data_IF_231655562377
#
_entry.id   IF_231655562377
#
_cell.length_a   1.000
_cell.length_b   1.000
_cell.length_c   1.000
_cell.angle_alpha   90.00
_cell.angle_beta   90.00
_cell.angle_gamma   90.00
#
_symmetry.space_group_name_H-M   'P 1'
#
loop_
_entity.id
_entity.type
_entity.pdbx_description
1 polymer ?
#
# COMPACT_ATOMS: atom_id res chain seq x y z
N UNK A 1 32.38 6.39 -12.10
CA UNK A 1 32.25 7.21 -10.64
C UNK A 1 31.46 8.03 -10.45
N UNK A 2 30.73 8.37 -9.61
CA UNK A 2 29.96 9.46 -9.46
C UNK A 2 30.73 10.70 -8.56
N UNK A 3 31.11 11.19 -9.54
CA UNK A 3 31.63 12.73 -9.33
C UNK A 3 30.67 14.00 -8.90
N UNK A 4 30.85 13.75 -7.45
CA UNK A 4 30.07 14.86 -6.69
C UNK A 4 31.07 16.29 -6.23
N UNK A 5 32.24 16.08 -6.71
CA UNK A 5 32.99 17.20 -6.74
C UNK A 5 33.04 18.88 -7.31
N UNK A 6 31.96 19.25 -6.77
CA UNK A 6 31.29 20.62 -7.00
C UNK A 6 32.01 21.86 -6.42
N UNK A 7 33.81 21.27 -6.15
CA UNK A 7 34.64 22.38 -5.83
C UNK A 7 34.96 23.21 -6.96
N UNK A 8 34.98 24.72 -7.08
CA UNK A 8 34.74 25.29 -5.61
C UNK A 8 33.34 25.93 -5.24
N UNK A 9 32.19 25.45 -5.77
CA UNK A 9 30.89 26.24 -5.50
C UNK A 9 29.92 25.16 -5.02
N UNK A 10 30.35 23.60 -4.77
CA UNK A 10 29.72 22.70 -3.67
C UNK A 10 28.90 22.94 -2.41
N UNK A 11 29.79 24.70 -1.41
CA UNK A 11 28.81 25.09 -0.74
C UNK A 11 27.47 25.59 -0.76
N UNK A 12 27.32 26.07 -2.15
CA UNK A 12 26.21 26.86 -2.88
C UNK A 12 25.62 25.70 -3.22
N UNK A 13 25.21 25.28 -3.85
CA UNK A 13 25.03 24.45 -4.88
C UNK A 13 24.50 22.71 -3.71
N UNK A 14 25.03 22.38 -2.95
CA UNK A 14 24.50 21.20 -2.11
C UNK A 14 23.41 21.62 -1.19
N UNK A 15 23.45 22.50 -0.47
CA UNK A 15 22.40 22.98 0.64
C UNK A 15 20.94 23.42 -0.46
N UNK A 16 20.65 23.82 -1.83
CA UNK A 16 20.23 24.13 -2.44
C UNK A 16 19.56 22.71 -2.87
N UNK A 17 19.89 21.66 -3.58
CA UNK A 17 19.67 20.24 -3.76
C UNK A 17 19.42 19.33 -2.41
N UNK A 18 20.21 19.63 -1.12
CA UNK A 18 20.04 19.08 0.44
C UNK A 18 18.57 19.61 0.46
N UNK A 19 18.18 20.80 0.54
CA UNK A 19 16.93 21.00 0.95
C UNK A 19 15.51 20.41 0.07
N UNK A 20 16.13 20.35 -1.21
CA UNK A 20 15.28 19.54 -1.71
C UNK A 20 14.83 17.80 -1.88
N UNK A 21 15.94 17.55 -2.16
CA UNK A 21 16.06 15.84 -1.31
C UNK A 21 15.44 15.68 -0.12
N UNK A 22 15.69 16.61 1.20
CA UNK A 22 15.04 16.21 2.11
C UNK A 22 13.71 16.86 2.12
N UNK A 23 12.45 17.89 1.71
CA UNK A 23 11.48 17.73 1.32
C UNK A 23 10.67 16.60 0.30
N UNK A 24 11.68 16.29 -0.29
CA UNK A 24 11.30 15.16 -1.40
C UNK A 24 11.17 13.72 -0.16
N UNK A 25 12.17 13.80 0.53
CA UNK A 25 11.97 12.25 1.33
C UNK A 25 10.89 12.51 2.69
N UNK A 26 10.74 13.81 3.36
CA UNK A 26 9.55 14.30 3.61
C UNK A 26 8.18 13.95 3.28
N UNK A 27 8.07 14.15 2.28
CA UNK A 27 6.95 13.84 1.17
C UNK A 27 6.86 12.20 1.22
N UNK A 28 7.82 11.54 0.76
CA UNK A 28 7.76 10.38 0.65
C UNK A 28 7.40 9.43 2.23
N UNK A 29 8.13 9.72 3.28
CA UNK A 29 8.03 9.29 4.42
C UNK A 29 6.26 9.55 5.16
N UNK A 30 5.94 10.85 4.63
CA UNK A 30 4.27 10.93 4.92
C UNK A 30 3.41 10.18 4.05
N UNK A 31 3.70 9.73 2.74
CA UNK A 31 3.37 8.77 2.02
C UNK A 31 3.36 7.45 2.48
N UNK A 32 4.42 7.14 3.05
CA UNK A 32 4.47 5.65 3.37
C UNK A 32 3.90 5.73 4.54
N UNK A 33 4.03 5.90 5.67
CA UNK A 33 3.03 6.20 6.56
C UNK A 33 1.54 5.93 6.53
N UNK A 34 1.22 7.05 5.72
CA UNK A 34 -0.15 6.96 5.39
C UNK A 34 -0.62 5.38 4.40
N UNK A 35 0.00 5.17 3.93
CA UNK A 35 -0.16 3.49 3.27
C UNK A 35 0.34 2.76 4.40
N UNK A 36 1.18 2.68 5.65
CA UNK A 36 0.88 1.28 6.50
C UNK A 36 -0.13 2.08 6.99
N UNK A 37 -0.87 2.63 7.29
CA UNK A 37 -1.95 2.93 7.81
C UNK A 37 -3.08 2.30 7.65
N UNK A 38 -3.34 2.36 5.74
CA UNK A 38 -4.41 1.56 5.40
C UNK A 38 -4.59 0.64 4.87
N UNK A 39 -2.89 0.06 4.54
CA UNK A 39 -2.52 -1.55 4.97
C UNK A 39 -3.10 -2.71 6.14
N UNK A 40 -2.67 -1.81 7.46
CA UNK A 40 -3.33 -2.34 8.33
C UNK A 40 -4.60 -2.79 8.79
N UNK A 41 -5.70 -1.66 8.56
CA UNK A 41 -7.37 -2.03 8.01
C UNK A 41 -7.31 -2.72 7.40
N UNK A 42 -6.55 -2.74 5.61
CA UNK A 42 -7.09 -4.10 4.98
C UNK A 42 -6.88 -5.13 5.72
N UNK A 43 -5.85 -5.05 6.36
CA UNK A 43 -5.30 -6.57 6.80
C UNK A 43 -6.52 -6.93 7.88
N UNK A 44 -6.98 -6.25 8.47
CA UNK A 44 -8.45 -6.28 9.11
C UNK A 44 -9.59 -6.81 8.59
N UNK A 45 -9.80 -6.10 7.32
CA UNK A 45 -10.92 -6.65 6.73
C UNK A 45 -10.91 -7.82 5.85
N UNK A 46 -9.38 -8.13 5.07
CA UNK A 46 -9.01 -9.05 4.56
C UNK A 46 -9.65 -10.47 5.40
N UNK A 47 -8.93 -10.36 6.91
CA UNK A 47 -9.29 -11.54 7.65
C UNK A 47 -11.01 -11.93 7.90
N UNK A 48 -11.67 -10.82 7.96
CA UNK A 48 -12.92 -11.00 7.94
C UNK A 48 -14.06 -11.49 6.91
N UNK A 49 -13.04 -11.17 5.95
CA UNK A 49 -13.79 -11.61 4.46
C UNK A 49 -13.09 -12.93 4.35
N UNK A 50 -12.18 -13.42 4.63
CA UNK A 50 -11.56 -15.13 4.74
C UNK A 50 -12.24 -15.61 5.33
N UNK A 51 -12.61 -15.21 6.79
CA UNK A 51 -13.44 -16.07 7.62
C UNK A 51 -15.85 -15.96 6.85
N UNK A 52 -15.54 -15.04 5.68
CA UNK A 52 -17.28 -15.07 5.51
C UNK A 52 -17.00 -15.86 3.89
N UNK A 53 -15.65 -15.70 3.28
CA UNK A 53 -15.54 -16.91 2.23
C UNK A 53 -15.48 -18.07 2.04
N UNK A 54 -15.69 -18.72 3.39
CA UNK A 54 -15.61 -19.99 3.73
C UNK A 54 -16.82 -20.21 4.27
N UNK A 55 -18.22 -19.51 3.87
CA UNK A 55 -19.29 -20.24 4.12
C UNK A 55 -20.44 -19.89 2.48
N UNK A 56 -19.40 -18.81 1.29
CA UNK A 56 -20.67 -18.60 -0.12
C UNK A 56 -20.51 -19.64 -0.64
N UNK A 57 -20.16 -20.88 -1.06
CA UNK A 57 -19.88 -22.04 -1.60
C UNK A 57 -21.17 -22.68 -0.46
N UNK A 58 -21.27 -22.84 0.34
CA UNK A 58 -22.51 -23.53 1.13
C UNK A 58 -23.94 -22.95 1.00
N UNK A 59 -24.02 -21.49 0.63
CA UNK A 59 -25.39 -20.86 0.57
C UNK A 59 -25.50 -20.80 -1.01
N UNK A 60 -24.41 -20.97 -2.11
CA UNK A 60 -24.56 -21.22 -3.45
C UNK A 60 -24.90 -22.32 -3.96
N UNK A 61 -24.25 -23.41 -3.30
CA UNK A 61 -24.54 -24.63 -3.44
C UNK A 61 -26.07 -25.35 -3.04
N UNK A 62 -26.55 -24.81 -1.60
CA UNK A 62 -27.88 -24.53 -1.42
C UNK A 62 -28.79 -24.18 -2.21
N UNK A 63 -28.49 -23.19 -3.01
CA UNK A 63 -29.12 -22.18 -3.39
C UNK A 63 -29.97 -22.97 -5.08
N UNK A 64 -28.15 -23.54 -5.43
CA UNK A 64 -28.30 -23.97 -6.50
C UNK A 64 -29.02 -25.36 -6.78
N UNK A 65 -28.75 -26.13 -5.28
CA UNK A 65 -29.89 -27.64 -4.96
C UNK A 65 -30.93 -27.63 -4.96
N UNK A 66 -31.68 -26.73 -4.52
CA UNK A 66 -33.34 -25.79 -4.49
C UNK A 66 -33.33 -25.48 -6.04
N UNK A 67 -32.35 -25.03 -7.13
CA UNK A 67 -33.00 -24.85 -8.27
C UNK A 67 -32.76 -26.35 -9.39
N UNK A 68 -31.77 -27.05 -9.00
CA UNK A 68 -32.01 -28.52 -9.21
C UNK A 68 -32.88 -29.56 -8.84
N UNK A 69 -33.35 -29.31 -8.11
CA UNK A 69 -34.66 -30.05 -7.96
C UNK A 69 -35.71 -29.72 -8.34
N UNK A 70 -36.28 -29.82 -9.53
CA UNK A 70 -37.62 -29.52 -10.44
C UNK A 70 -37.89 -31.26 -9.96
N UNK A 71 -38.69 -31.80 -9.31
CA UNK A 71 -39.55 -32.65 -9.61
C UNK A 71 -39.32 -34.24 -10.28
#
# INVERSE_FOLDING_TARGET
MLDLDMTPYAAFVWPAWGISALVLAGLIARAVIASRRWKRELKRLESEQMRTDETPTARAQAARSAIAQPE
#
